data_IF_812736897556
#
_entry.id   IF_812736897556
#
_cell.length_a   1.000
_cell.length_b   1.000
_cell.length_c   1.000
_cell.angle_alpha   90.00
_cell.angle_beta   90.00
_cell.angle_gamma   90.00
#
_symmetry.space_group_name_H-M   'P 1'
#
loop_
_entity.id
_entity.type
_entity.pdbx_description
1 polymer ?
#
# COMPACT_ATOMS: atom_id res chain seq x y z
N UNK A 1 6.08 11.79 -9.81
CA UNK A 1 6.54 11.34 -8.77
C UNK A 1 5.55 10.91 -8.04
N UNK A 2 5.62 9.75 -7.41
CA UNK A 2 3.83 9.33 -6.67
C UNK A 2 4.73 8.94 -4.96
N UNK A 3 3.83 9.10 -4.23
CA UNK A 3 3.81 8.81 -2.98
C UNK A 3 3.43 7.98 -2.19
N UNK A 4 3.88 7.34 -0.93
CA UNK A 4 3.04 5.97 -0.47
C UNK A 4 2.66 6.26 0.83
N UNK A 5 1.89 5.58 1.58
CA UNK A 5 1.18 5.67 2.48
C UNK A 5 1.90 4.52 2.85
N UNK A 6 2.50 4.01 4.08
CA UNK A 6 2.32 2.35 4.30
C UNK A 6 1.86 2.16 5.75
N UNK A 7 1.50 1.04 5.83
CA UNK A 7 1.13 0.55 6.75
C UNK A 7 1.84 -0.99 7.11
N UNK A 8 2.86 -0.56 8.61
CA UNK A 8 3.17 -2.26 8.58
C UNK A 8 3.72 -1.76 10.12
N UNK A 9 4.05 -3.23 10.63
CA UNK A 9 4.94 -3.53 11.58
C UNK A 9 6.19 -3.59 11.74
N UNK A 10 7.03 -2.11 12.79
CA UNK A 10 7.76 -1.48 12.61
C UNK A 10 8.33 -1.37 14.14
N UNK A 11 9.99 -0.89 14.48
CA UNK A 11 9.93 -0.58 15.77
C UNK A 11 9.12 0.60 16.23
N UNK A 12 8.90 1.19 15.44
CA UNK A 12 7.98 2.70 15.73
C UNK A 12 6.41 2.19 15.80
N UNK A 13 5.89 1.61 14.86
CA UNK A 13 4.85 1.17 14.90
C UNK A 13 3.86 -0.16 16.23
N UNK A 14 4.58 -0.93 16.20
CA UNK A 14 4.73 -2.33 17.33
C UNK A 14 5.68 -1.99 18.30
N UNK A 15 6.36 -1.73 19.27
CA UNK A 15 7.09 -1.64 20.23
C UNK A 15 6.14 -2.39 21.44
N UNK A 16 7.37 -2.44 22.50
CA UNK A 16 6.41 -2.82 23.96
C UNK A 16 5.40 -1.78 24.39
N UNK A 17 5.80 -0.47 24.18
CA UNK A 17 5.28 1.30 25.05
C UNK A 17 3.63 0.59 24.26
N UNK A 18 3.39 0.64 22.99
CA UNK A 18 2.55 0.55 21.87
C UNK A 18 2.10 -0.81 22.45
N UNK A 19 2.20 -2.14 22.54
CA UNK A 19 1.61 -3.23 22.95
C UNK A 19 1.15 -3.29 24.51
N UNK A 20 2.04 -2.44 25.34
CA UNK A 20 1.32 -2.48 26.58
C UNK A 20 -0.26 -1.61 26.63
N UNK A 21 -0.32 -0.03 26.14
CA UNK A 21 -1.10 0.78 25.42
C UNK A 21 -2.02 -0.03 24.85
N UNK A 22 -2.20 -0.85 23.48
CA UNK A 22 -3.36 -1.46 23.50
C UNK A 22 -3.34 -2.95 24.23
N UNK A 23 -3.21 -3.36 24.97
CA UNK A 23 -3.56 -4.18 26.38
C UNK A 23 -4.25 -3.80 27.34
N UNK A 24 -3.84 -1.88 27.35
CA UNK A 24 -4.57 -1.42 28.83
C UNK A 24 -5.61 -0.89 28.11
N UNK A 25 -5.77 -0.58 26.61
CA UNK A 25 -7.53 -0.52 26.25
C UNK A 25 -8.29 -1.85 25.60
N UNK A 26 -7.57 -2.84 25.77
CA UNK A 26 -8.54 -4.44 25.89
C UNK A 26 -8.78 -4.50 26.97
N UNK A 27 -8.00 -4.19 28.13
CA UNK A 27 -9.30 -4.30 29.60
C UNK A 27 -10.17 -2.96 29.95
N UNK A 28 -9.50 -2.11 29.06
CA UNK A 28 -10.63 -1.23 29.42
C UNK A 28 -12.12 -0.92 28.46
N UNK A 29 -11.84 -2.16 27.69
CA UNK A 29 -12.70 -1.89 26.74
C UNK A 29 -13.12 -1.10 25.51
N UNK A 30 -12.27 -0.72 25.38
CA UNK A 30 -11.82 0.66 24.51
C UNK A 30 -11.43 0.12 23.15
N UNK A 31 -10.99 -1.64 23.52
CA UNK A 31 -10.76 -2.11 22.06
C UNK A 31 -11.21 -3.33 22.36
N UNK A 32 -11.45 -4.06 21.51
CA UNK A 32 -12.23 -5.65 21.64
C UNK A 32 -11.00 -6.65 21.24
N UNK A 33 -11.06 -7.94 21.67
CA UNK A 33 -10.05 -9.15 21.78
C UNK A 33 -9.71 -9.19 19.93
N UNK A 34 -10.91 -9.21 19.04
CA UNK A 34 -10.30 -9.45 17.86
C UNK A 34 -9.22 -8.35 17.33
N UNK A 35 -9.81 -6.74 17.51
CA UNK A 35 -9.16 -5.97 17.42
C UNK A 35 -7.82 -5.84 17.55
N UNK A 36 -7.58 -6.22 19.09
CA UNK A 36 -6.33 -6.44 19.89
C UNK A 36 -5.17 -7.51 18.72
N UNK A 37 -5.74 -8.58 18.63
CA UNK A 37 -5.19 -9.96 17.89
C UNK A 37 -4.67 -8.88 16.47
N UNK A 38 -5.53 -8.74 15.85
CA UNK A 38 -5.63 -7.87 14.72
C UNK A 38 -4.37 -7.19 14.18
N UNK A 39 -4.17 -6.40 15.68
CA UNK A 39 -2.58 -5.21 15.78
C UNK A 39 -1.46 -5.94 15.84
N UNK A 40 -1.41 -7.13 16.15
CA UNK A 40 -0.58 -7.77 17.04
C UNK A 40 -0.10 -8.71 16.07
N UNK A 41 -0.88 -9.39 14.89
CA UNK A 41 -0.72 -10.04 13.67
C UNK A 41 -0.52 -8.88 12.31
N UNK A 42 -0.27 -7.54 12.65
CA UNK A 42 0.37 -6.97 11.63
C UNK A 42 1.32 -7.40 11.14
N UNK A 43 1.48 -7.02 9.88
CA UNK A 43 2.74 -7.79 9.33
C UNK A 43 3.64 -6.57 9.04
N UNK A 44 4.87 -7.28 8.60
CA UNK A 44 6.16 -6.55 8.46
C UNK A 44 6.48 -5.85 6.99
N UNK A 45 7.38 -5.00 7.04
CA UNK A 45 7.52 -3.86 5.69
C UNK A 45 7.72 -4.74 4.56
N UNK A 46 8.20 -5.80 4.53
CA UNK A 46 8.18 -6.84 2.72
C UNK A 46 6.82 -7.00 2.66
N UNK A 47 5.59 -6.63 3.23
CA UNK A 47 4.51 -6.20 2.29
C UNK A 47 4.28 -5.24 1.55
N UNK A 48 5.41 -3.81 1.91
CA UNK A 48 5.30 -2.79 1.23
C UNK A 48 5.99 -3.41 0.19
N UNK A 49 7.15 -4.12 0.44
CA UNK A 49 8.40 -3.84 -0.89
C UNK A 49 7.69 -4.02 -2.58
N UNK A 50 6.96 -4.70 -2.54
CA UNK A 50 6.08 -4.86 -4.22
C UNK A 50 6.02 -3.97 -5.34
N UNK A 51 5.07 -3.22 -3.90
CA UNK A 51 4.44 -1.52 -4.73
C UNK A 51 6.03 -0.53 -4.59
N UNK A 52 6.89 -0.46 -3.85
CA UNK A 52 7.99 0.35 -4.06
C UNK A 52 8.63 -0.38 -5.46
N UNK A 53 9.00 -1.61 -5.48
CA UNK A 53 9.31 -2.24 -6.60
C UNK A 53 8.69 -2.18 -7.61
N UNK A 54 7.35 -2.03 -7.62
CA UNK A 54 6.82 -1.75 -9.04
C UNK A 54 7.11 -0.31 -9.27
N UNK A 55 6.53 0.70 -8.81
CA UNK A 55 7.20 2.00 -8.85
C UNK A 55 8.57 2.54 -9.58
N UNK A 56 9.37 1.27 -9.16
CA UNK A 56 10.57 1.88 -9.65
C UNK A 56 11.25 0.97 -11.15
N UNK A 57 10.25 0.26 -11.59
CA UNK A 57 9.99 -0.26 -12.64
C UNK A 57 10.04 0.62 -14.16
N UNK A 58 10.26 0.17 -14.99
CA UNK A 58 10.07 0.71 -16.08
C UNK A 58 8.98 0.88 -16.42
N UNK A 59 8.10 -0.20 -16.32
CA UNK A 59 6.87 -0.49 -16.45
C UNK A 59 5.43 0.42 -15.76
N UNK A 60 6.12 1.27 -14.71
CA UNK A 60 5.76 2.48 -14.07
C UNK A 60 5.69 3.74 -14.44
N UNK A 61 6.09 3.68 -15.83
CA UNK A 61 6.62 5.25 -15.87
C UNK A 61 5.40 6.40 -16.65
N UNK A 62 4.73 5.57 -16.52
CA UNK A 62 2.99 5.99 -16.87
C UNK A 62 2.20 6.87 -15.55
N UNK A 63 2.82 5.82 -14.13
CA UNK A 63 1.91 6.16 -12.97
C UNK A 63 2.45 7.35 -12.40
N UNK A 64 2.12 8.62 -12.48
CA UNK A 64 2.37 9.86 -12.06
C UNK A 64 1.64 10.78 -10.86
N UNK A 65 2.16 11.32 -9.72
CA UNK A 65 1.57 12.07 -9.28
C UNK A 65 0.44 11.27 -8.28
N UNK A 66 0.65 9.87 -7.97
CA UNK A 66 -0.39 9.18 -7.73
C UNK A 66 -0.37 9.18 -6.22
N UNK A 67 -1.15 9.08 -4.71
CA UNK A 67 -1.14 8.62 -3.68
C UNK A 67 -1.12 7.28 -3.39
N UNK A 68 -0.69 5.80 -2.88
CA UNK A 68 -0.54 4.43 -2.74
C UNK A 68 -0.70 4.00 -1.53
N UNK A 69 -1.66 3.58 -0.97
CA UNK A 69 -1.24 2.99 0.52
C UNK A 69 -1.59 1.38 0.57
N UNK A 70 -0.29 1.13 1.44
CA UNK A 70 -0.14 -0.34 1.17
C UNK A 70 0.16 -0.89 2.68
N UNK A 71 -0.89 -1.63 2.82
CA UNK A 71 -0.86 -2.69 4.06
C UNK A 71 -1.42 -3.67 3.59
N UNK A 72 -0.53 -5.17 4.31
CA UNK A 72 -1.12 -6.83 4.40
C UNK A 72 -1.16 -7.03 2.71
N UNK A 73 -1.88 -7.91 2.42
CA UNK A 73 -2.51 -7.84 1.21
C UNK A 73 -3.20 -6.86 0.51
N UNK A 74 -3.52 -5.76 0.40
CA UNK A 74 -4.49 -4.46 0.06
C UNK A 74 -3.46 -3.79 -0.43
N UNK A 75 -3.84 -2.98 -1.32
CA UNK A 75 -2.66 -1.57 -1.89
C UNK A 75 -4.00 -1.01 -2.84
N UNK A 76 -3.95 -0.05 -2.44
CA UNK A 76 -5.54 1.32 -2.73
C UNK A 76 -4.55 2.51 -3.03
N UNK A 77 -5.44 3.10 -4.00
CA UNK A 77 -4.89 4.50 -4.31
C UNK A 77 -5.97 5.43 -3.40
N UNK A 78 -5.51 6.88 -3.04
CA UNK A 78 -6.69 8.07 -2.65
C UNK A 78 -7.08 8.94 -3.84
N UNK A 79 -8.09 9.43 -3.43
CA UNK A 79 -8.39 10.10 -4.54
C UNK A 79 -9.30 11.75 -3.62
N UNK A 80 -8.87 12.61 -3.69
CA UNK A 80 -9.97 13.84 -2.83
C UNK A 80 -9.51 13.22 -1.20
N UNK A 81 -8.68 12.62 -0.81
CA UNK A 81 -8.59 12.13 0.59
C UNK A 81 -9.18 10.87 0.50
N UNK A 82 -10.40 10.84 -0.03
CA UNK A 82 -10.88 9.10 0.05
C UNK A 82 -10.29 8.11 -0.96
N UNK A 83 -10.42 6.35 0.10
CA UNK A 83 -10.21 5.25 -0.68
C UNK A 83 -11.02 5.21 -2.27
N UNK A 84 -10.34 4.90 -3.12
CA UNK A 84 -11.56 5.40 -4.20
C UNK A 84 -11.21 3.95 -5.23
N UNK A 85 -10.05 2.65 -5.31
CA UNK A 85 -9.51 1.80 -5.57
C UNK A 85 -9.01 1.08 -4.80
N UNK A 86 -8.76 -0.02 -4.80
CA UNK A 86 -8.30 -1.20 -4.25
C UNK A 86 -8.15 -2.31 -5.16
N UNK A 87 -6.81 -3.26 -4.93
CA UNK A 87 -6.74 -4.58 -5.30
C UNK A 87 -6.41 -5.46 -4.03
N UNK A 88 -7.04 -6.50 -3.94
CA UNK A 88 -6.65 -7.84 -2.76
C UNK A 88 -5.77 -9.00 -3.79
N UNK A 89 -5.31 -9.38 -2.46
CA UNK A 89 -4.66 -10.76 -3.26
C UNK A 89 -5.72 -12.29 -2.34
N UNK A 90 -6.03 -12.88 -3.38
CA UNK A 90 -7.41 -14.15 -2.62
C UNK A 90 -6.30 -14.99 -2.04
N UNK A 91 -5.40 -14.77 -1.64
CA UNK A 91 -4.53 -16.32 -0.57
C UNK A 91 -4.31 -15.57 0.68
N UNK A 92 -4.89 -15.96 1.77
CA UNK A 92 -5.19 -15.25 3.58
C UNK A 92 -3.84 -15.07 3.49
N UNK A 93 -3.34 -14.25 3.79
CA UNK A 93 -1.90 -13.08 4.39
C UNK A 93 -0.99 -13.36 2.98
N UNK A 94 -1.49 -13.29 1.41
CA UNK A 94 -0.67 -13.22 0.65
C UNK A 94 -0.22 -12.31 0.25
N UNK A 95 1.29 -12.10 -0.46
CA UNK A 95 1.93 -10.52 -0.33
C UNK A 95 2.36 -10.54 -1.97
N UNK A 96 1.50 -9.53 -2.55
CA UNK A 96 2.07 -8.96 -4.25
C UNK A 96 3.51 -9.31 -4.30
N UNK A 97 3.67 -10.08 -5.36
CA UNK A 97 5.06 -9.97 -5.96
C UNK A 97 4.96 -8.61 -7.12
N UNK A 98 6.23 -8.35 -7.63
CA UNK A 98 6.18 -6.83 -8.74
C UNK A 98 5.81 -7.71 -9.69
N UNK A 99 5.66 -8.56 -10.26
CA UNK A 99 5.82 -9.15 -11.76
C UNK A 99 3.56 -9.04 -11.72
N UNK A 100 2.71 -9.42 -11.17
CA UNK A 100 1.73 -9.25 -10.16
C UNK A 100 1.04 -7.98 -10.44
N UNK A 101 1.40 -7.00 -9.67
CA UNK A 101 1.23 -5.66 -9.80
C UNK A 101 1.77 -5.01 -11.20
N UNK A 102 2.76 -5.45 -12.00
CA UNK A 102 2.92 -5.37 -13.32
C UNK A 102 1.48 -5.13 -13.91
N UNK A 103 0.75 -6.56 -13.93
CA UNK A 103 -0.39 -6.95 -14.58
C UNK A 103 -1.37 -6.73 -14.63
N UNK A 104 -1.72 -6.13 -12.91
CA UNK A 104 -3.01 -5.57 -11.85
C UNK A 104 -3.21 -3.66 -12.21
N UNK A 105 -2.25 -3.28 -11.83
CA UNK A 105 -2.44 -1.69 -11.79
C UNK A 105 -2.70 -1.33 -12.44
N UNK A 106 -2.23 -1.21 -13.99
CA UNK A 106 -2.77 -0.12 -14.85
C UNK A 106 -4.15 -0.92 -15.07
N UNK A 107 -4.39 -2.13 -15.30
CA UNK A 107 -6.13 -2.34 -15.99
C UNK A 107 -7.40 -2.29 -14.48
N UNK A 108 -6.71 -1.82 -13.49
CA UNK A 108 -7.40 -1.68 -12.10
C UNK A 108 -7.13 -0.60 -11.25
N UNK A 109 -6.33 0.00 -11.15
CA UNK A 109 -5.80 0.68 -9.82
C UNK A 109 -5.74 2.57 -10.70
N UNK A 110 -5.12 2.27 -11.88
CA UNK A 110 -4.65 3.40 -12.58
C UNK A 110 -6.25 3.63 -13.81
N UNK A 111 -6.92 2.46 -14.11
CA UNK A 111 -7.98 2.49 -15.25
C UNK A 111 -8.65 3.35 -14.88
N UNK A 112 -8.27 4.85 -16.28
CA UNK A 112 -9.66 6.10 -16.27
C UNK A 112 -8.47 7.21 -15.09
N UNK A 113 -7.47 7.04 -14.44
CA UNK A 113 -7.18 8.28 -13.82
C UNK A 113 -6.13 8.93 -14.84
N UNK A 114 -6.30 9.77 -15.15
CA UNK A 114 -4.98 11.06 -15.59
C UNK A 114 -3.57 11.01 -14.89
N UNK A 115 -2.46 10.86 -16.06
CA UNK A 115 -0.99 10.88 -15.12
C UNK A 115 -1.27 12.38 -14.90
N UNK A 116 -0.36 12.72 -13.88
CA UNK A 116 -0.17 14.24 -13.74
C UNK A 116 0.75 14.87 -14.48
N UNK A 117 1.47 14.04 -15.30
CA UNK A 117 2.77 14.23 -16.11
C UNK A 117 2.44 13.68 -17.28
N UNK A 118 2.16 14.22 -18.37
CA UNK A 118 2.55 13.21 -19.57
C UNK A 118 3.48 12.47 -19.91
N UNK A 119 3.45 11.02 -20.50
CA UNK A 119 4.73 10.83 -20.87
C UNK A 119 5.70 12.11 -21.82
N UNK A 120 7.03 12.39 -21.76
CA UNK A 120 7.65 13.33 -22.52
C UNK A 120 7.37 12.32 -23.87
N UNK A 121 7.22 13.01 -24.51
CA UNK A 121 7.09 12.35 -26.38
C UNK A 121 8.36 12.25 -26.39
N UNK A 122 9.39 11.18 -27.14
CA UNK A 122 10.01 10.80 -27.23
C UNK A 122 11.45 12.10 -28.03
N UNK A 123 11.55 12.78 -27.95
CA UNK A 123 12.24 14.16 -29.06
C UNK A 123 12.86 12.90 -30.27
N UNK A 124 12.16 12.10 -31.24
CA UNK A 124 12.89 11.83 -31.99
C UNK A 124 14.38 12.48 -32.77
N UNK A 125 15.24 12.24 -32.09
CA UNK A 125 16.92 12.38 -32.61
C UNK A 125 17.05 12.44 -34.41
N UNK A 126 16.80 13.81 -34.54
CA UNK A 126 16.92 14.14 -35.86
C UNK A 126 18.39 14.47 -36.29
#
# INVERSE_FOLDING_TARGET
ANAMCPLAATRMTVNDAVKANWKRKLETGLLSQSQYEARLAMPGPEFIAPMVGYLCAEDSRDVNGQLFHAERSKIHTYYYGEEARAIYKNTEGGMFTVDELIDAVPGSLMQGIPNAAPAEEAKEAS
#
